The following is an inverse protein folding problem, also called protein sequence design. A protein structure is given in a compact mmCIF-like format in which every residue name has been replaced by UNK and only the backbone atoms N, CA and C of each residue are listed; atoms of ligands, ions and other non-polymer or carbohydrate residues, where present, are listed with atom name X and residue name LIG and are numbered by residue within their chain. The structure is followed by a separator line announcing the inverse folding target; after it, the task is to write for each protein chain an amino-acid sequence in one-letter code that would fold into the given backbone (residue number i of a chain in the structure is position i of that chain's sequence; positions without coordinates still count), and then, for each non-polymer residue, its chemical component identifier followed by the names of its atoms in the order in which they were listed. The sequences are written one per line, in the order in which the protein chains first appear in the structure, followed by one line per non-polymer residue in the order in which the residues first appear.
data_IF_578087108043
#
_entry.id   IF_578087108043
#
_cell.length_a   1.000
_cell.length_b   1.000
_cell.length_c   1.000
_cell.angle_alpha   90.00
_cell.angle_beta   90.00
_cell.angle_gamma   90.00
#
_symmetry.space_group_name_H-M   'P 1'
#
loop_
_entity.id
_entity.type
_entity.pdbx_description
1 polymer ?
#
# COMPACT_ATOMS: atom_id res chain seq x y z
N UNK A 1 -1.59 -34.39 10.27
CA UNK A 1 -0.72 -33.01 10.67
C UNK A 1 0.24 -33.14 10.61
N UNK A 2 1.07 -32.41 9.38
CA UNK A 2 2.53 -32.58 9.22
C UNK A 2 3.26 -31.04 9.09
N UNK A 3 4.07 -31.11 9.67
CA UNK A 3 5.01 -30.09 10.50
C UNK A 3 5.74 -30.15 8.84
N UNK A 4 6.19 -29.41 8.38
CA UNK A 4 7.58 -28.99 7.66
C UNK A 4 7.87 -27.46 7.51
N UNK A 5 8.53 -27.10 9.03
CA UNK A 5 9.30 -25.45 9.17
C UNK A 5 10.74 -26.10 8.26
N UNK A 6 10.70 -25.62 7.35
CA UNK A 6 12.27 -24.90 7.14
C UNK A 6 12.48 -25.36 5.69
N UNK A 7 12.95 -24.79 4.79
CA UNK A 7 13.47 -24.93 3.55
C UNK A 7 14.79 -24.01 3.91
N UNK A 8 16.40 -24.14 3.68
CA UNK A 8 17.74 -23.30 4.33
C UNK A 8 18.14 -22.33 3.59
N UNK A 9 17.64 -22.37 1.95
CA UNK A 9 18.05 -21.25 0.69
C UNK A 9 16.71 -21.83 -0.38
N UNK A 10 15.43 -21.55 0.47
CA UNK A 10 14.43 -21.01 -0.82
C UNK A 10 15.12 -19.56 -1.43
N UNK A 11 15.44 -19.94 -3.05
CA UNK A 11 16.03 -18.65 -3.71
C UNK A 11 14.34 -17.98 -4.27
N UNK A 12 14.01 -16.84 -4.16
CA UNK A 12 12.72 -15.88 -4.33
C UNK A 12 13.23 -15.59 -6.25
N UNK A 13 12.51 -15.66 -6.62
CA UNK A 13 11.96 -15.51 -8.09
C UNK A 13 11.35 -14.50 -8.35
N UNK A 14 11.49 -14.28 -9.63
CA UNK A 14 10.79 -12.29 -10.22
C UNK A 14 9.26 -12.90 -9.55
N UNK A 15 8.87 -13.82 -9.97
CA UNK A 15 6.81 -14.69 -9.74
C UNK A 15 7.01 -14.30 -7.56
N UNK A 16 7.54 -14.30 -7.09
CA UNK A 16 7.81 -14.43 -5.47
C UNK A 16 7.89 -12.84 -5.60
N UNK A 17 8.67 -12.22 -5.98
CA UNK A 17 8.69 -10.97 -6.08
C UNK A 17 7.71 -9.91 -6.68
N UNK A 18 6.86 -10.10 -7.62
CA UNK A 18 5.85 -9.94 -8.54
C UNK A 18 4.70 -9.90 -7.17
N UNK A 19 4.85 -11.15 -6.67
CA UNK A 19 3.34 -11.56 -5.73
C UNK A 19 3.24 -10.12 -4.34
N UNK A 20 4.77 -10.06 -3.78
CA UNK A 20 4.84 -9.23 -2.72
C UNK A 20 4.79 -7.87 -3.14
N UNK A 21 5.38 -7.26 -4.33
CA UNK A 21 5.47 -5.91 -4.91
C UNK A 21 3.03 -5.97 -5.06
N UNK A 22 2.86 -6.51 -5.27
CA UNK A 22 1.70 -6.35 -6.00
C UNK A 22 0.71 -6.44 -4.48
N UNK A 23 1.17 -6.84 -3.77
CA UNK A 23 0.43 -6.96 -2.54
C UNK A 23 0.35 -5.61 -1.47
N UNK A 24 1.63 -5.30 -1.39
CA UNK A 24 2.28 -4.23 -0.83
C UNK A 24 1.45 -3.08 -1.70
N UNK A 25 1.20 -2.73 -3.17
CA UNK A 25 0.41 -2.07 -4.50
C UNK A 25 -0.93 -2.14 -3.99
N UNK A 26 -1.52 -3.01 -3.19
CA UNK A 26 -2.59 -3.09 -3.26
C UNK A 26 -3.20 -2.72 -1.58
N UNK A 27 -2.24 -3.23 -0.76
CA UNK A 27 -2.21 -2.49 0.61
C UNK A 27 -2.52 -1.40 0.76
N UNK A 28 -1.69 -0.31 -0.05
CA UNK A 28 -1.19 1.47 -0.03
C UNK A 28 -2.87 1.81 -1.13
N UNK A 29 -3.17 1.24 -1.96
CA UNK A 29 -5.00 1.72 -1.94
C UNK A 29 -5.83 1.64 -1.17
N UNK A 30 -5.85 0.71 -0.74
CA UNK A 30 -6.47 0.44 0.72
C UNK A 30 -6.50 1.45 1.56
N UNK A 31 -5.20 2.01 2.19
CA UNK A 31 -4.60 2.75 3.16
C UNK A 31 -5.60 4.12 2.30
N UNK A 32 -5.29 4.12 1.26
CA UNK A 32 -5.44 5.33 0.47
C UNK A 32 -7.14 5.66 0.36
N UNK A 33 -7.82 4.73 0.64
CA UNK A 33 -9.20 4.45 0.26
C UNK A 33 -9.65 4.90 2.11
N UNK A 34 -9.11 4.38 3.17
CA UNK A 34 -9.37 4.38 4.30
C UNK A 34 -8.80 6.01 5.04
N UNK A 35 -7.39 6.74 4.45
CA UNK A 35 -7.41 7.68 4.93
C UNK A 35 -8.78 8.37 3.99
N UNK A 36 -8.85 8.35 3.01
CA UNK A 36 -9.95 9.47 2.16
C UNK A 36 -11.14 9.12 2.93
N UNK A 37 -11.72 7.94 3.41
CA UNK A 37 -12.71 8.04 4.59
C UNK A 37 -12.86 8.81 5.58
N UNK A 38 -11.69 8.45 6.08
CA UNK A 38 -11.58 9.15 7.66
C UNK A 38 -11.63 10.82 7.39
N UNK A 39 -10.62 11.51 6.51
CA UNK A 39 -10.85 12.82 5.97
C UNK A 39 -12.19 13.52 5.99
N UNK A 40 -13.14 12.33 5.08
CA UNK A 40 -14.29 13.28 5.01
C UNK A 40 -15.38 13.08 6.46
N UNK A 41 -15.38 11.95 7.23
CA UNK A 41 -16.13 11.72 8.55
C UNK A 41 -15.00 13.08 9.31
N UNK A 42 -14.37 13.13 9.42
CA UNK A 42 -13.49 14.45 10.26
C UNK A 42 -14.44 15.87 9.50
N UNK A 43 -14.41 15.96 8.50
CA UNK A 43 -14.81 16.92 8.04
C UNK A 43 -16.97 17.14 8.11
N UNK A 44 -17.24 16.14 8.18
CA UNK A 44 -18.65 15.84 8.74
C UNK A 44 -18.68 16.02 10.11
N UNK A 45 -18.00 15.27 11.19
CA UNK A 45 -17.83 15.97 12.78
C UNK A 45 -17.52 17.49 12.68
N UNK A 46 -16.45 17.95 12.08
CA UNK A 46 -16.29 19.44 11.98
C UNK A 46 -17.62 20.56 11.76
N UNK A 47 -18.27 19.97 10.53
CA UNK A 47 -19.47 20.50 10.27
C UNK A 47 -20.63 20.39 11.32
N UNK A 48 -20.90 19.42 11.92
CA UNK A 48 -22.01 19.65 13.35
C UNK A 48 -21.17 20.29 14.81
N UNK A 49 -20.17 19.94 14.74
CA UNK A 49 -19.55 21.10 15.79
C UNK A 49 -19.31 22.46 15.86
N UNK A 50 -19.47 22.89 14.28
CA UNK A 50 -19.13 24.03 14.18
C UNK A 50 -17.56 24.56 14.61
N UNK A 51 -17.38 25.76 14.92
CA UNK A 51 -15.96 26.56 15.44
C UNK A 51 -15.67 26.10 16.68
N UNK A 52 -15.97 24.90 17.16
CA UNK A 52 -15.25 23.91 18.48
C UNK A 52 -14.46 23.29 17.80
N UNK A 53 -12.87 23.43 18.81
CA UNK A 53 -11.52 22.94 18.39
C UNK A 53 -11.05 22.70 16.79
N UNK A 54 -11.41 24.32 16.43
CA UNK A 54 -10.63 24.28 15.58
C UNK A 54 -8.92 23.96 14.75
N UNK A 55 -8.15 23.77 15.96
CA UNK A 55 -6.79 23.34 16.11
C UNK A 55 -6.85 22.23 16.25
N UNK A 56 -7.58 21.39 17.28
CA UNK A 56 -7.71 19.88 17.01
C UNK A 56 -7.78 19.13 16.05
N UNK A 57 -8.47 19.79 15.12
CA UNK A 57 -8.94 19.55 13.89
C UNK A 57 -8.05 19.86 12.55
N UNK A 58 -7.27 20.91 12.83
CA UNK A 58 -6.44 21.42 12.19
C UNK A 58 -4.90 19.91 11.87
N UNK A 59 -4.97 19.79 13.31
CA UNK A 59 -3.85 18.71 13.57
C UNK A 59 -4.10 17.21 12.89
N UNK A 60 -5.16 17.28 13.29
CA UNK A 60 -5.84 15.64 12.36
C UNK A 60 -5.40 15.59 11.33
N UNK A 61 -5.95 16.75 10.75
CA UNK A 61 -6.18 17.24 9.30
C UNK A 61 -4.69 17.18 8.29
N UNK A 62 -3.73 17.40 9.49
CA UNK A 62 -2.11 17.95 8.79
C UNK A 62 -1.31 16.11 9.22
N UNK A 63 -1.84 15.38 10.28
CA UNK A 63 -1.33 14.19 10.32
C UNK A 63 -2.16 13.63 9.20
N UNK A 64 -3.03 12.97 8.87
CA UNK A 64 -4.01 12.47 7.21
C UNK A 64 -3.25 13.04 6.38
N UNK A 65 -2.73 14.32 6.01
CA UNK A 65 -2.31 14.67 4.55
C UNK A 65 -0.84 13.85 4.67
N UNK A 66 0.00 13.85 5.68
CA UNK A 66 1.57 13.12 5.34
C UNK A 66 1.11 11.69 5.87
N UNK A 67 0.15 11.34 6.05
CA UNK A 67 -0.24 9.51 5.89
C UNK A 67 -0.48 9.67 4.75
N UNK A 68 -1.17 10.30 3.78
CA UNK A 68 -1.37 10.34 2.56
C UNK A 68 -0.70 10.62 1.53
N UNK A 69 0.31 11.54 1.96
CA UNK A 69 1.27 11.20 1.06
C UNK A 69 2.35 10.19 0.44
N UNK A 70 2.31 9.40 1.97
CA UNK A 70 2.95 8.57 2.68
C UNK A 70 2.60 7.28 1.46
N UNK A 71 1.49 6.87 1.56
CA UNK A 71 0.30 5.81 0.86
C UNK A 71 0.78 5.89 -0.52
N UNK A 72 0.71 7.13 -1.04
CA UNK A 72 0.44 7.61 -2.46
C UNK A 72 2.02 7.30 -3.56
N UNK A 73 2.66 7.83 -2.30
CA UNK A 73 4.31 7.30 -2.53
C UNK A 73 4.96 5.70 -3.06
N UNK A 74 4.16 5.46 -1.51
CA UNK A 74 4.70 3.58 -1.81
C UNK A 74 3.95 2.69 -2.20
N UNK A 75 2.17 3.20 -3.33
CA UNK A 75 1.81 3.09 -4.11
C UNK A 75 2.40 3.00 -5.62
N UNK A 76 3.15 4.06 -5.82
CA UNK A 76 3.42 4.03 -7.13
C UNK A 76 4.50 3.46 -6.92
N UNK A 77 5.76 3.04 -6.02
CA UNK A 77 6.50 2.41 -6.22
C UNK A 77 6.48 1.17 -6.37
N UNK A 78 5.66 0.53 -5.46
CA UNK A 78 5.32 -1.40 -5.01
C UNK A 78 4.37 -1.34 -6.68
N UNK A 79 3.92 -0.60 -7.58
CA UNK A 79 3.37 -0.94 -8.79
C UNK A 79 4.54 -0.78 -9.82
N UNK A 80 5.22 -0.09 -9.73
CA UNK A 80 6.57 0.17 -10.80
C UNK A 80 7.17 -1.43 -10.19
N UNK A 81 7.88 -0.96 -9.30
CA UNK A 81 8.16 -2.88 -8.62
C UNK A 81 7.57 -3.84 -9.27
N UNK A 82 5.96 -4.34 -9.40
CA UNK A 82 5.30 -5.15 -9.32
C UNK A 82 5.48 -5.43 -11.03
N UNK A 83 4.94 -4.03 -11.23
CA UNK A 83 5.35 -3.86 -13.30
C UNK A 83 6.78 -4.52 -14.01
N UNK A 84 7.74 -4.27 -13.08
CA UNK A 84 8.80 -4.74 -13.38
C UNK A 84 9.27 -6.68 -13.14
N UNK A 85 8.73 -6.90 -11.91
CA UNK A 85 8.90 -8.08 -11.76
C UNK A 85 8.01 -9.33 -12.58
N UNK A 86 6.87 -8.75 -13.25
CA UNK A 86 6.34 -9.02 -14.12
C UNK A 86 6.99 -9.16 -15.36
N UNK A 87 7.09 -7.97 -15.59
CA UNK A 87 8.19 -8.31 -16.73
C UNK A 87 8.99 -9.47 -16.78
N UNK A 88 9.91 -9.26 -15.92
CA UNK A 88 11.26 -10.35 -15.87
C UNK A 88 10.65 -11.85 -15.48
N UNK A 89 9.83 -12.06 -15.01
CA UNK A 89 8.70 -12.98 -15.12
C UNK A 89 8.22 -13.51 -16.32
N UNK A 90 7.59 -13.20 -17.04
CA UNK A 90 7.41 -13.09 -18.69
C UNK A 90 8.29 -13.83 -19.41
N UNK A 91 9.24 -13.08 -19.57
CA UNK A 91 10.70 -12.71 -20.43
C UNK A 91 11.45 -14.41 -19.39
N UNK A 92 11.60 -14.50 -18.24
CA UNK A 92 12.39 -15.80 -18.10
C UNK A 92 11.25 -17.04 -18.57
N UNK A 93 9.67 -16.92 -18.80
CA UNK A 93 9.10 -17.86 -19.44
C UNK A 93 9.49 -18.27 -20.40
N UNK A 94 9.95 -17.15 -21.71
CA UNK A 94 9.87 -17.59 -22.66
C UNK A 94 11.26 -17.62 -23.30
N UNK A 95 12.20 -17.95 -22.26
CA UNK A 95 13.68 -18.23 -22.83
C UNK A 95 13.95 -20.13 -22.72
N UNK A 96 12.64 -20.79 -22.24
CA UNK A 96 12.71 -22.07 -22.52
C UNK A 96 12.56 -22.87 -23.93
N UNK A 97 12.94 -22.23 -25.28
CA UNK A 97 12.38 -22.90 -26.42
C UNK A 97 14.03 -23.12 -26.95
#
# INVERSE_FOLDING_TARGET
MSNQFQNPHKNYDASDMHDIASMAECDMEWMNIVITDVRKRISEIKTELGNKNIAGFYALEKVLEIYKYVADDRLGHHAEEAEKYKAEWKANKGGNK
#
